data_IF_797955323978
#
_entry.id   IF_797955323978
#
_cell.length_a   1.000
_cell.length_b   1.000
_cell.length_c   1.000
_cell.angle_alpha   90.00
_cell.angle_beta   90.00
_cell.angle_gamma   90.00
#
_symmetry.space_group_name_H-M   'P 1'
#
loop_
_entity.id
_entity.type
_entity.pdbx_description
1 polymer ?
#
# COMPACT_ATOMS: atom_id res chain seq x y z
N UNK A 1 1.64 10.27 -6.06
CA UNK A 1 0.25 9.42 -6.55
C UNK A 1 -0.65 9.43 -4.80
N UNK A 2 -0.68 10.41 -4.18
CA UNK A 2 -0.79 10.12 -2.86
C UNK A 2 -1.96 11.05 -2.11
N UNK A 3 -2.04 12.41 -2.59
CA UNK A 3 -3.33 12.89 -1.95
C UNK A 3 -5.10 12.40 -2.37
N UNK A 4 -4.89 12.22 -3.46
CA UNK A 4 -6.32 12.40 -3.87
C UNK A 4 -7.04 11.11 -4.36
N UNK A 5 -6.56 9.99 -3.87
CA UNK A 5 -7.30 8.70 -3.73
C UNK A 5 -8.10 8.61 -2.69
N UNK A 6 -8.02 9.60 -1.50
CA UNK A 6 -9.14 8.50 -0.31
C UNK A 6 -10.25 9.37 -0.60
N UNK A 7 -10.83 10.10 -1.51
CA UNK A 7 -12.66 9.82 -1.91
C UNK A 7 -12.68 8.66 -3.02
N UNK A 8 -12.06 8.33 -4.02
CA UNK A 8 -11.88 7.47 -4.74
C UNK A 8 -11.82 6.06 -4.10
N UNK A 9 -11.34 5.93 -3.22
CA UNK A 9 -11.35 4.77 -2.04
C UNK A 9 -12.96 4.37 -1.35
N UNK A 10 -13.47 5.75 -1.06
CA UNK A 10 -14.53 5.45 -0.06
C UNK A 10 -16.00 5.47 -1.10
N UNK A 11 -15.79 6.23 -2.70
CA UNK A 11 -16.55 5.77 -3.36
C UNK A 11 -16.44 4.38 -3.91
N UNK A 12 -15.53 4.01 -4.00
CA UNK A 12 -15.13 2.59 -4.59
C UNK A 12 -15.65 1.20 -3.36
N UNK A 13 -15.91 1.62 -1.88
CA UNK A 13 -16.51 0.97 -1.04
C UNK A 13 -18.08 0.59 -1.52
N UNK A 14 -18.44 1.61 -2.12
CA UNK A 14 -20.10 1.52 -1.92
C UNK A 14 -20.08 1.12 -3.46
N UNK A 15 -19.43 1.31 -4.49
CA UNK A 15 -19.41 0.59 -5.59
C UNK A 15 -19.72 -0.81 -5.83
N UNK A 16 -20.82 -1.16 -6.44
CA UNK A 16 -21.12 -2.80 -6.69
C UNK A 16 -21.13 -3.28 -5.05
N UNK A 17 -22.01 -2.31 -4.41
CA UNK A 17 -22.38 -3.15 -2.97
C UNK A 17 -22.93 -4.24 -3.08
N UNK A 18 -23.93 -4.45 -3.68
CA UNK A 18 -25.01 -5.40 -3.80
C UNK A 18 -23.96 -6.85 -3.92
N UNK A 19 -23.07 -6.73 -5.18
CA UNK A 19 -22.29 -7.68 -5.88
C UNK A 19 -21.32 -7.89 -4.86
N UNK A 20 -20.87 -7.13 -4.43
CA UNK A 20 -19.65 -7.16 -3.02
C UNK A 20 -20.27 -8.21 -2.04
N UNK A 21 -21.60 -7.85 -1.62
CA UNK A 21 -22.64 -8.50 -0.74
C UNK A 21 -22.87 -9.79 -0.71
N UNK A 22 -23.06 -10.11 -1.88
CA UNK A 22 -23.62 -11.74 -2.39
C UNK A 22 -22.04 -12.41 -2.03
N UNK A 23 -21.01 -11.80 -2.71
CA UNK A 23 -19.68 -12.62 -2.73
C UNK A 23 -19.20 -12.50 -1.07
N UNK A 24 -19.37 -12.01 -0.03
CA UNK A 24 -19.26 -11.71 0.93
C UNK A 24 -17.56 -11.40 1.60
N UNK A 25 -17.86 -10.01 0.16
CA UNK A 25 -16.95 -8.51 0.40
C UNK A 25 -17.36 -7.68 0.85
N UNK A 26 -16.57 -7.22 2.13
CA UNK A 26 -16.56 -5.86 2.73
C UNK A 26 -15.73 -5.09 3.32
N UNK A 27 -14.75 -5.41 2.96
CA UNK A 27 -13.49 -4.80 2.72
C UNK A 27 -14.09 -2.79 3.72
N UNK A 28 -12.76 -2.93 4.16
CA UNK A 28 -13.02 -1.26 5.27
C UNK A 28 -11.60 -0.69 5.12
N UNK A 29 -12.01 0.54 5.02
CA UNK A 29 -10.55 1.85 5.01
C UNK A 29 -10.04 1.44 6.44
N UNK A 30 -8.65 1.62 5.94
CA UNK A 30 -7.61 1.45 7.73
C UNK A 30 -7.71 3.10 7.83
N UNK A 31 -8.34 3.45 9.21
CA UNK A 31 -8.91 4.79 9.06
C UNK A 31 -9.04 5.31 10.77
N UNK A 32 -8.42 4.07 11.81
CA UNK A 32 -9.12 3.98 13.07
C UNK A 32 -7.51 4.73 13.56
N UNK A 33 -8.13 5.32 14.64
CA UNK A 33 -7.20 6.20 15.70
C UNK A 33 -6.27 5.06 16.74
N UNK A 34 -6.00 4.77 16.29
CA UNK A 34 -4.91 3.67 17.71
C UNK A 34 -4.33 4.90 18.66
N UNK A 35 -4.20 4.86 19.98
CA UNK A 35 -3.87 5.58 21.24
C UNK A 35 -2.77 6.12 20.94
N UNK A 36 -1.38 5.61 19.97
CA UNK A 36 -0.52 6.04 19.58
C UNK A 36 -1.11 7.02 17.68
N UNK A 37 -1.74 7.71 17.92
CA UNK A 37 -1.64 8.94 16.58
C UNK A 37 -0.50 8.87 15.95
N UNK A 38 0.82 9.43 16.65
CA UNK A 38 1.73 9.81 15.49
C UNK A 38 2.21 8.49 15.47
N UNK A 39 2.80 7.55 15.80
CA UNK A 39 3.91 6.52 15.47
C UNK A 39 3.24 5.47 13.70
N UNK A 40 1.61 5.14 14.15
CA UNK A 40 1.33 4.71 12.82
C UNK A 40 0.98 5.67 11.46
N UNK A 41 1.16 6.53 11.75
CA UNK A 41 0.34 8.40 10.89
C UNK A 41 -0.95 7.94 10.45
N UNK A 42 -1.63 7.25 11.27
CA UNK A 42 -3.08 7.06 11.51
C UNK A 42 -3.58 8.31 11.76
N UNK A 43 -4.60 9.30 11.67
CA UNK A 43 -5.07 10.43 12.21
C UNK A 43 -6.27 10.58 12.05
N UNK A 44 -6.93 9.78 11.69
CA UNK A 44 -8.39 9.52 11.12
C UNK A 44 -8.67 9.83 9.56
N UNK A 45 -7.66 9.97 9.04
CA UNK A 45 -7.69 9.77 7.45
C UNK A 45 -7.43 8.35 6.95
N UNK A 46 -7.84 8.36 5.69
CA UNK A 46 -7.51 6.97 4.89
C UNK A 46 -6.38 6.95 4.73
N UNK A 47 -5.78 5.14 5.43
CA UNK A 47 -4.45 5.05 5.15
C UNK A 47 -4.39 3.95 3.99
N UNK A 48 -3.22 4.10 3.30
CA UNK A 48 -2.96 3.39 2.27
C UNK A 48 -1.45 2.75 2.02
N UNK A 49 -0.86 2.71 2.76
CA UNK A 49 0.34 2.24 2.81
C UNK A 49 0.77 1.56 3.77
N UNK A 50 1.65 0.34 3.14
CA UNK A 50 2.11 -0.57 3.69
C UNK A 50 1.19 -1.90 3.93
N UNK A 51 1.61 -3.15 3.91
CA UNK A 51 0.53 -4.59 3.99
C UNK A 51 -0.85 -4.29 4.81
N UNK A 52 -1.17 -3.62 6.07
CA UNK A 52 -2.27 -3.20 6.57
C UNK A 52 -2.89 -2.08 5.92
N UNK A 53 -2.65 -1.38 5.32
CA UNK A 53 -2.46 0.29 4.93
C UNK A 53 -2.69 1.09 6.12
N UNK A 54 -1.57 0.77 6.84
CA UNK A 54 -1.27 1.55 8.07
C UNK A 54 -0.88 3.14 7.95
N UNK A 55 -0.05 3.19 6.86
CA UNK A 55 0.45 4.51 6.75
C UNK A 55 -0.33 5.18 5.77
N UNK A 56 -0.47 6.46 6.14
CA UNK A 56 -1.46 7.71 5.03
C UNK A 56 -0.60 7.99 4.26
N UNK A 57 0.74 8.89 4.07
CA UNK A 57 1.58 8.97 3.41
C UNK A 57 2.81 8.03 3.03
N UNK A 58 3.42 8.84 1.95
CA UNK A 58 4.93 7.96 1.57
C UNK A 58 5.90 8.17 2.48
N UNK A 59 5.82 9.50 2.94
CA UNK A 59 6.89 10.03 4.48
C UNK A 59 6.70 8.75 5.76
N UNK A 60 5.47 9.13 6.05
CA UNK A 60 5.08 7.93 7.02
C UNK A 60 5.66 6.63 6.50
N UNK A 61 5.47 5.75 5.27
CA UNK A 61 6.06 4.58 5.37
C UNK A 61 7.62 4.98 5.28
N UNK A 62 7.78 5.81 4.74
CA UNK A 62 9.60 5.77 4.66
C UNK A 62 10.49 6.02 5.90
N UNK A 63 9.97 7.25 6.81
CA UNK A 63 9.89 7.37 8.00
C UNK A 63 9.38 5.50 9.02
N UNK A 64 8.34 4.84 9.06
CA UNK A 64 8.48 3.90 9.55
C UNK A 64 9.57 2.79 9.23
N UNK A 65 9.58 2.63 7.91
CA UNK A 65 10.41 1.47 7.41
C UNK A 65 12.22 2.03 7.82
N UNK A 66 12.36 3.26 7.90
CA UNK A 66 14.14 3.25 8.18
C UNK A 66 14.00 2.80 9.75
N UNK A 67 12.81 3.19 10.87
CA UNK A 67 13.11 2.63 12.32
C UNK A 67 13.04 1.50 12.64
N UNK A 68 11.61 0.63 11.58
CA UNK A 68 11.44 -0.68 11.69
C UNK A 68 12.67 -1.59 10.97
N UNK A 69 13.03 -1.77 9.94
CA UNK A 69 13.71 -2.49 9.17
C UNK A 69 15.22 -2.30 9.05
N UNK A 70 15.64 -0.97 9.35
CA UNK A 70 16.77 -0.64 9.03
C UNK A 70 17.21 -0.05 10.76
N UNK A 71 16.61 0.23 11.68
CA UNK A 71 16.79 0.66 13.28
C UNK A 71 17.52 1.98 13.12
N UNK A 72 17.05 3.04 12.24
CA UNK A 72 17.72 4.06 11.81
C UNK A 72 15.83 4.98 12.25
N UNK A 73 16.72 5.74 13.64
CA UNK A 73 15.40 6.69 13.58
C UNK A 73 15.41 8.06 13.44
N UNK A 74 14.42 8.41 13.11
CA UNK A 74 14.19 9.80 12.26
C UNK A 74 12.82 10.50 12.86
N UNK A 75 12.50 11.99 12.43
CA UNK A 75 12.30 12.87 13.01
C UNK A 75 10.44 12.42 13.13
N UNK A 76 10.28 11.39 12.89
CA UNK A 76 8.36 11.35 13.03
C UNK A 76 8.76 10.08 13.72
N UNK A 77 9.65 8.68 13.75
CA UNK A 77 10.13 7.58 14.58
C UNK A 77 10.87 8.29 15.56
N UNK A 78 11.09 9.16 16.38
CA UNK A 78 12.40 9.68 17.40
C UNK A 78 13.35 8.80 18.14
N UNK A 79 12.45 7.40 18.51
CA UNK A 79 13.05 6.66 19.32
C UNK A 79 13.64 5.56 18.53
N UNK A 80 14.38 4.68 19.18
CA UNK A 80 15.27 3.26 18.38
C UNK A 80 14.24 2.26 18.82
N UNK A 81 13.88 1.25 17.84
CA UNK A 81 13.49 0.14 18.41
C UNK A 81 14.66 -0.46 19.14
N UNK A 82 14.22 -0.59 20.94
CA UNK A 82 14.99 -1.35 21.96
C UNK A 82 13.95 -2.56 21.94
N UNK A 83 14.95 -4.01 21.60
CA UNK A 83 13.84 -5.33 21.83
C UNK A 83 14.84 -5.56 23.20
N UNK A 84 15.93 -4.92 23.51
CA UNK A 84 16.93 -5.56 25.04
C UNK A 84 16.61 -3.83 25.92
N UNK A 85 16.12 -4.34 26.81
CA UNK A 85 16.05 -3.12 27.77
C UNK A 85 17.78 -2.64 28.08
N UNK A 86 17.35 -1.56 27.28
CA UNK A 86 18.47 -0.08 27.93
C UNK A 86 19.37 -0.30 27.24
N UNK A 87 19.10 -0.66 25.81
CA UNK A 87 20.03 -0.78 24.73
C UNK A 87 19.81 0.66 24.05
N UNK A 88 19.38 1.51 24.16
CA UNK A 88 18.96 2.80 23.41
C UNK A 88 20.52 3.57 23.17
N UNK A 89 21.11 2.94 22.33
CA UNK A 89 22.76 4.27 22.36
C UNK A 89 22.57 6.00 22.07
N UNK A 90 20.96 6.09 21.36
CA UNK A 90 21.09 6.95 20.86
C UNK A 90 19.65 8.05 21.30
N UNK A 91 20.04 8.97 22.21
CA UNK A 91 18.69 9.80 22.41
C UNK A 91 18.45 10.89 21.69
N UNK A 92 18.78 11.26 20.37
CA UNK A 92 18.85 11.96 19.21
C UNK A 92 18.33 11.16 18.35
N UNK A 93 17.47 11.73 17.53
CA UNK A 93 17.21 10.91 15.99
C UNK A 93 18.24 10.81 15.05
N UNK A 94 18.64 9.74 13.86
CA UNK A 94 19.80 9.59 13.41
C UNK A 94 19.26 10.48 12.12
N UNK A 95 18.02 10.33 11.64
CA UNK A 95 17.90 10.78 10.19
C UNK A 95 16.69 12.07 10.62
N UNK A 96 17.25 13.48 10.75
CA UNK A 96 16.50 14.57 10.74
C UNK A 96 16.90 15.91 9.87
N UNK A 97 15.98 16.46 9.44
CA UNK A 97 15.85 17.83 8.79
C UNK A 97 17.05 18.17 8.78
N UNK A 98 18.18 17.53 7.86
CA UNK A 98 19.58 17.86 8.20
C UNK A 98 19.33 19.35 7.49
N UNK A 99 20.05 20.47 8.16
CA UNK A 99 20.56 21.85 8.59
C UNK A 99 21.97 22.29 7.39
N UNK A 100 21.42 22.88 6.58
CA UNK A 100 22.54 23.34 6.26
C UNK A 100 22.94 25.08 7.21
N UNK A 101 23.97 24.73 7.79
CA UNK A 101 24.51 25.44 9.09
C UNK A 101 24.73 26.70 7.79
N UNK A 102 24.04 27.55 7.65
CA UNK A 102 24.13 28.92 7.23
C UNK A 102 24.99 29.96 8.21
N UNK A 103 26.64 30.15 8.23
CA UNK A 103 27.19 30.66 8.81
C UNK A 103 26.50 31.96 9.54
N UNK A 104 25.82 32.06 10.65
CA UNK A 104 25.63 33.21 11.03
C UNK A 104 26.58 34.53 11.25
N UNK A 105 26.30 35.71 11.17
CA UNK A 105 27.28 36.52 11.35
C UNK A 105 27.79 36.84 12.58
N UNK A 106 27.51 35.94 13.33
CA UNK A 106 27.52 35.81 14.60
C UNK A 106 28.78 34.67 15.36
N UNK A 107 29.08 34.06 14.40
CA UNK A 107 29.56 32.23 14.27
C UNK A 107 29.14 31.28 14.65
N UNK A 108 27.99 31.78 15.05
CA UNK A 108 27.09 30.31 15.70
C UNK A 108 25.24 29.96 13.92
N UNK A 109 26.33 28.38 13.82
CA UNK A 109 25.37 27.96 12.91
C UNK A 109 24.08 27.97 13.10
N UNK A 110 23.06 28.80 12.24
CA UNK A 110 22.08 28.73 12.69
C UNK A 110 21.43 28.07 11.22
N UNK A 111 20.40 27.01 12.44
CA UNK A 111 19.92 26.12 11.49
C UNK A 111 18.43 26.55 10.62
N UNK A 112 18.18 27.02 9.66
CA UNK A 112 17.42 28.00 9.46
C UNK A 112 17.52 27.66 7.73
N UNK A 113 18.01 26.91 6.76
CA UNK A 113 17.94 26.63 5.76
C UNK A 113 17.42 25.16 5.01
N UNK A 114 16.61 24.69 4.66
CA UNK A 114 16.20 23.48 4.92
C UNK A 114 16.71 22.60 3.28
N UNK A 115 17.69 23.28 2.94
CA UNK A 115 18.50 23.08 1.77
C UNK A 115 18.73 21.70 1.83
N UNK A 116 18.78 20.67 2.49
CA UNK A 116 18.98 19.42 2.75
C UNK A 116 17.65 18.94 3.52
N UNK A 117 16.84 17.98 2.57
CA UNK A 117 16.22 17.21 3.26
C UNK A 117 16.66 16.33 4.09
N UNK A 118 15.84 15.69 4.73
CA UNK A 118 15.82 14.19 5.65
C UNK A 118 16.13 13.52 4.62
N UNK A 119 16.52 12.59 4.78
CA UNK A 119 16.87 11.09 4.11
C UNK A 119 15.27 10.44 3.86
N UNK A 120 14.33 10.00 4.56
CA UNK A 120 12.96 9.83 4.81
C UNK A 120 12.26 10.77 3.67
N UNK A 121 12.76 11.87 3.93
CA UNK A 121 11.90 13.15 3.13
C UNK A 121 12.34 12.26 1.29
N UNK A 122 13.92 12.56 1.22
CA UNK A 122 14.10 12.57 -0.09
C UNK A 122 14.19 10.86 -0.81
N UNK A 123 13.61 9.97 0.22
CA UNK A 123 13.03 8.48 -0.04
C UNK A 123 11.39 8.71 -0.58
N UNK A 124 10.91 9.16 0.40
CA UNK A 124 9.60 10.03 0.19
C UNK A 124 9.47 10.58 -1.49
N UNK A 125 9.99 10.94 -1.46
CA UNK A 125 10.25 12.03 -2.92
C UNK A 125 10.17 11.13 -4.19
N UNK A 126 11.33 10.29 -3.93
CA UNK A 126 11.86 8.99 -4.90
C UNK A 126 10.67 8.59 -5.51
N UNK A 127 9.86 7.74 -3.88
CA UNK A 127 8.50 7.09 -4.07
C UNK A 127 7.42 7.32 -4.87
N UNK A 128 7.26 8.39 -4.86
CA UNK A 128 6.20 9.63 -5.37
C UNK A 128 6.40 10.04 -6.97
N UNK A 129 7.47 9.89 -6.91
CA UNK A 129 7.52 10.23 -8.77
C UNK A 129 8.58 8.95 -9.78
N UNK A 130 8.67 7.79 -9.12
CA UNK A 130 8.55 6.47 -9.79
C UNK A 130 7.29 6.06 -10.42
N UNK A 131 7.71 5.94 -11.66
CA UNK A 131 6.89 5.68 -12.54
C UNK A 131 6.00 4.11 -12.07
N UNK A 132 5.33 3.58 -12.62
CA UNK A 132 4.64 2.47 -12.36
C UNK A 132 5.39 1.65 -13.23
N UNK A 133 5.59 0.15 -13.17
CA UNK A 133 5.87 -0.25 -14.39
C UNK A 133 5.07 -0.39 -15.66
N UNK A 134 5.96 -0.50 -16.25
CA UNK A 134 5.35 -0.66 -18.06
C UNK A 134 4.65 -2.26 -18.08
N UNK A 135 3.13 -2.32 -18.20
CA UNK A 135 2.61 -3.57 -18.78
C UNK A 135 3.52 -4.10 -20.04
N UNK A 136 3.17 -5.74 -19.94
CA UNK A 136 3.79 -6.20 -21.02
C UNK A 136 2.47 -6.26 -22.24
N UNK A 137 3.27 -5.96 -23.82
CA UNK A 137 1.86 -5.79 -24.61
C UNK A 137 0.64 -6.90 -24.59
N UNK A 138 -0.38 -6.37 -24.56
CA UNK A 138 -1.74 -7.71 -24.19
C UNK A 138 -1.51 -8.52 -25.72
N UNK A 139 -1.51 -9.80 -25.06
CA UNK A 139 -1.97 -11.10 -26.35
C UNK A 139 -3.42 -11.45 -25.75
N UNK A 140 -4.32 -11.98 -27.45
CA UNK A 140 -5.58 -12.38 -26.53
C UNK A 140 -5.34 -13.24 -25.66
N UNK A 141 -4.96 -14.07 -24.90
CA UNK A 141 -4.92 -14.79 -23.86
C UNK A 141 -4.53 -14.02 -22.58
N UNK A 142 -4.00 -12.84 -22.94
CA UNK A 142 -4.45 -12.22 -21.53
C UNK A 142 -5.37 -11.14 -21.67
N UNK A 143 -5.55 -10.52 -22.61
CA UNK A 143 -7.06 -10.06 -22.62
C UNK A 143 -8.54 -11.05 -22.54
N UNK A 144 -8.34 -12.33 -22.86
CA UNK A 144 -9.28 -12.98 -22.83
C UNK A 144 -9.11 -13.52 -20.71
N UNK A 145 -8.35 -13.47 -20.37
CA UNK A 145 -7.79 -13.43 -18.87
C UNK A 145 -8.46 -12.35 -17.93
N UNK A 146 -8.51 -10.73 -18.42
CA UNK A 146 -8.80 -9.70 -17.89
C UNK A 146 -10.64 -10.29 -17.99
N UNK A 147 -10.50 -10.62 -19.33
CA UNK A 147 -12.09 -10.63 -19.08
C UNK A 147 -12.97 -11.90 -17.76
N UNK A 148 -12.10 -13.03 -17.91
CA UNK A 148 -12.32 -13.60 -16.93
C UNK A 148 -12.08 -13.38 -15.66
N UNK A 149 -10.87 -12.83 -15.07
CA UNK A 149 -10.92 -12.06 -13.87
C UNK A 149 -12.32 -11.16 -13.19
N UNK A 150 -12.12 -10.13 -14.14
CA UNK A 150 -13.61 -9.75 -13.96
C UNK A 150 -14.45 -10.69 -13.80
N UNK A 151 -14.92 -11.69 -14.53
CA UNK A 151 -16.18 -12.21 -14.35
C UNK A 151 -15.84 -13.17 -13.11
N UNK A 152 -15.38 -13.78 -12.38
CA UNK A 152 -15.23 -14.37 -11.84
C UNK A 152 -15.25 -13.86 -9.96
N UNK A 153 -14.77 -12.79 -10.14
CA UNK A 153 -15.28 -11.55 -8.86
C UNK A 153 -13.95 -10.94 -8.30
N UNK A 154 -12.76 -10.85 -9.16
CA UNK A 154 -11.49 -10.43 -8.53
C UNK A 154 -11.53 -9.15 -8.53
N UNK A 155 -12.04 -8.57 -9.45
CA UNK A 155 -12.21 -7.14 -9.35
C UNK A 155 -13.13 -6.37 -8.25
N UNK A 156 -13.48 -6.79 -7.48
CA UNK A 156 -14.25 -6.48 -6.28
C UNK A 156 -13.11 -5.88 -5.40
N UNK A 157 -12.31 -6.41 -5.04
CA UNK A 157 -10.73 -6.08 -4.47
C UNK A 157 -9.68 -6.02 -5.39
N UNK A 158 -9.81 -6.60 -6.30
CA UNK A 158 -8.48 -5.95 -7.54
C UNK A 158 -9.08 -4.93 -8.50
N UNK A 159 -9.65 -3.77 -7.74
CA UNK A 159 -10.66 -2.73 -8.25
C UNK A 159 -9.26 -2.40 -9.61
N UNK A 160 -9.45 -2.15 -11.39
CA UNK A 160 -8.66 -2.21 -12.18
C UNK A 160 -7.79 -0.72 -11.94
N UNK A 161 -8.84 0.57 -11.67
CA UNK A 161 -7.70 1.51 -11.82
C UNK A 161 -8.80 2.90 -11.24
N UNK A 162 -7.80 3.91 -10.30
CA UNK A 162 -8.08 4.80 -10.18
C UNK A 162 -7.72 6.08 -10.84
N UNK A 163 -8.26 7.62 -10.54
CA UNK A 163 -7.70 8.58 -10.92
C UNK A 163 -7.18 9.77 -10.10
N UNK A 164 -5.98 10.03 -9.84
CA UNK A 164 -5.48 10.92 -8.91
C UNK A 164 -6.38 12.31 -9.16
N UNK A 165 -6.83 13.11 -7.83
CA UNK A 165 -6.73 14.06 -8.10
C UNK A 165 -6.48 15.45 -8.89
N UNK A 166 -6.83 16.50 -8.94
CA UNK A 166 -6.56 17.74 -9.68
C UNK A 166 -5.48 18.46 -8.90
N UNK A 167 -5.46 18.72 -7.06
CA UNK A 167 -4.53 19.17 -6.31
C UNK A 167 -4.07 17.82 -5.95
N UNK A 168 -2.90 18.13 -5.38
CA UNK A 168 -1.86 16.93 -4.93
C UNK A 168 -1.29 18.04 -3.21
N UNK A 169 -1.79 17.57 -2.32
CA UNK A 169 -1.59 18.11 -0.91
C UNK A 169 -0.11 17.88 -0.33
N UNK A 170 1.35 18.74 -0.35
CA UNK A 170 2.09 18.46 0.60
C UNK A 170 2.31 19.62 1.47
N UNK A 171 2.39 18.37 3.08
CA UNK A 171 1.94 19.47 4.02
C UNK A 171 0.37 20.50 4.11
N UNK A 172 0.49 21.26 4.31
CA UNK A 172 -0.71 22.48 4.62
C UNK A 172 -0.88 23.25 3.37
N UNK A 173 0.07 23.17 2.42
CA UNK A 173 -0.24 22.92 0.89
C UNK A 173 -0.97 22.49 -0.01
N UNK A 174 -1.86 22.62 -0.64
CA UNK A 174 -1.87 22.01 -2.05
C UNK A 174 -1.74 22.85 -3.53
N UNK A 175 -1.17 22.08 -4.45
CA UNK A 175 -1.08 22.61 -5.71
C UNK A 175 -1.28 21.55 -6.69
N UNK A 176 -1.69 21.74 -8.29
CA UNK A 176 -1.45 20.84 -9.06
C UNK A 176 -0.19 20.73 -9.62
N UNK A 177 -0.19 19.50 -9.80
CA UNK A 177 1.59 18.51 -10.20
C UNK A 177 1.24 17.83 -11.68
N UNK A 178 1.96 18.34 -12.21
CA UNK A 178 1.66 17.83 -13.68
C UNK A 178 2.49 16.27 -14.28
N UNK A 179 3.18 15.88 -13.15
CA UNK A 179 3.35 14.37 -13.08
C UNK A 179 2.66 13.78 -11.85
N UNK A 180 1.51 14.02 -11.01
CA UNK A 180 0.74 13.56 -10.01
C UNK A 180 -0.78 13.94 -10.40
N UNK A 181 -1.14 15.38 -10.84
CA UNK A 181 -2.29 15.22 -10.54
C UNK A 181 -3.48 14.70 -11.72
N UNK A 182 -4.52 14.29 -11.53
CA UNK A 182 -5.45 13.86 -12.67
C UNK A 182 -4.56 12.29 -13.92
N UNK A 183 -3.56 11.85 -12.94
CA UNK A 183 -3.24 10.76 -13.65
C UNK A 183 -4.23 9.39 -13.24
N UNK A 184 -4.16 8.62 -14.17
CA UNK A 184 -4.66 7.17 -14.02
C UNK A 184 -3.69 6.48 -14.00
N UNK A 185 -4.66 5.59 -12.42
CA UNK A 185 -3.70 4.50 -11.89
C UNK A 185 -3.79 3.19 -11.72
N UNK A 186 -3.34 2.18 -12.58
CA UNK A 186 -3.63 1.09 -13.01
C UNK A 186 -3.29 0.22 -11.91
N UNK A 187 -3.83 0.25 -10.70
CA UNK A 187 -3.42 -0.09 -9.55
C UNK A 187 -3.34 -1.95 -9.30
N UNK A 188 -4.92 -1.74 -10.47
CA UNK A 188 -5.50 -3.37 -9.40
C UNK A 188 -5.89 -3.44 -8.08
N UNK A 189 -6.12 -2.62 -7.33
CA UNK A 189 -6.12 -2.49 -6.30
C UNK A 189 -7.55 -1.62 -5.96
N UNK A 190 -8.21 -2.20 -4.86
CA UNK A 190 -9.20 -0.49 -3.41
C UNK A 190 -8.59 -0.36 -2.66
N UNK A 191 -7.43 -0.40 -2.63
CA UNK A 191 -5.97 -0.22 -1.29
C UNK A 191 -7.24 -0.39 -0.28
N UNK A 192 -8.25 -1.12 0.01
CA UNK A 192 -8.88 -1.85 1.68
C UNK A 192 -8.42 -3.04 2.08
N UNK A 193 -8.48 -2.67 3.30
CA UNK A 193 -8.35 -3.93 4.36
C UNK A 193 -9.57 -4.82 4.54
N UNK A 194 -9.00 -6.17 4.24
CA UNK A 194 -10.38 -7.26 4.30
C UNK A 194 -9.41 -8.40 4.65
N UNK A 195 -10.63 -9.17 5.61
CA UNK A 195 -10.24 -10.54 6.25
C UNK A 195 -10.38 -11.37 5.10
N UNK A 196 -8.34 -12.17 5.04
CA UNK A 196 -7.81 -13.09 4.51
C UNK A 196 -8.03 -13.97 5.28
N UNK A 197 -8.81 -13.97 6.51
CA UNK A 197 -8.78 -15.64 7.34
C UNK A 197 -7.94 -16.06 7.72
N UNK A 198 -7.58 -17.26 8.67
CA UNK A 198 -6.62 -17.87 9.37
C UNK A 198 -5.39 -18.14 8.53
N UNK A 199 -5.68 -18.61 7.34
CA UNK A 199 -4.76 -19.51 6.43
C UNK A 199 -3.55 -18.30 6.14
N UNK A 200 -4.29 -17.08 5.96
CA UNK A 200 -3.33 -15.86 5.44
C UNK A 200 -2.75 -14.59 7.07
N UNK A 201 -3.32 -15.25 8.37
CA UNK A 201 -3.46 -14.33 9.10
C UNK A 201 -1.39 -14.69 9.87
N UNK A 202 -1.19 -13.14 10.32
CA UNK A 202 0.07 -12.98 10.91
C UNK A 202 0.13 -12.42 12.50
N UNK A 203 -0.93 -12.53 12.83
CA UNK A 203 -1.25 -12.01 14.37
C UNK A 203 -0.67 -10.80 14.79
N UNK A 204 -0.44 -9.90 13.87
CA UNK A 204 -0.27 -9.01 14.08
C UNK A 204 -1.32 -7.43 14.18
N UNK A 205 -1.63 -6.76 14.45
CA UNK A 205 -2.66 -5.62 14.39
C UNK A 205 -1.45 -4.08 14.23
N UNK A 206 -1.95 -3.42 13.03
CA UNK A 206 -1.78 -2.10 12.98
C UNK A 206 -2.80 -0.95 12.33
N UNK A 207 -3.31 0.11 12.85
CA UNK A 207 -4.24 1.11 13.07
C UNK A 207 -5.44 0.12 13.71
N UNK A 208 -6.44 0.10 12.34
CA UNK A 208 -7.84 -0.42 12.38
C UNK A 208 -7.68 -1.52 11.67
N UNK A 209 -6.67 -2.12 10.84
CA UNK A 209 -6.49 -3.85 10.30
C UNK A 209 -6.00 -4.86 11.73
N UNK A 210 -6.58 -6.05 11.31
CA UNK A 210 -6.84 -6.93 12.48
C UNK A 210 -5.63 -7.98 11.78
N UNK A 211 -5.20 -8.78 12.56
CA UNK A 211 -4.34 -10.56 12.66
C UNK A 211 -4.35 -11.14 11.12
N UNK A 212 -5.56 -11.16 10.70
CA UNK A 212 -6.36 -11.82 9.16
C UNK A 212 -6.22 -10.34 8.44
N UNK A 213 -6.22 -8.83 8.56
CA UNK A 213 -6.61 -8.12 7.43
C UNK A 213 -5.49 -7.92 6.50
N UNK A 214 -5.35 -7.90 5.58
CA UNK A 214 -4.50 -7.44 4.81
C UNK A 214 -4.92 -6.10 3.67
N UNK A 215 -4.33 -4.96 3.53
CA UNK A 215 -4.86 -4.38 2.43
C UNK A 215 -4.85 -5.32 1.29
N UNK A 216 -5.62 -5.46 0.17
CA UNK A 216 -5.40 -5.60 -1.32
C UNK A 216 -4.24 -4.95 -1.84
N UNK A 217 -2.97 -5.60 -2.08
CA UNK A 217 -1.77 -5.29 -2.98
C UNK A 217 -2.06 -4.74 -4.16
N UNK A 218 -1.71 -4.10 -4.63
CA UNK A 218 -1.11 -3.42 -6.44
C UNK A 218 -1.02 -4.61 -6.84
N UNK A 219 -1.73 -5.32 -7.94
CA UNK A 219 -1.07 -6.16 -9.00
C UNK A 219 -0.35 -5.58 -9.90
N UNK A 220 -0.31 -4.41 -10.52
CA UNK A 220 0.83 -3.60 -11.22
C UNK A 220 2.53 -4.46 -10.96
N UNK A 221 2.98 -4.04 -12.04
CA UNK A 221 3.97 -5.20 -12.15
C UNK A 221 4.11 -6.51 -10.93
N UNK A 222 3.10 -7.49 -11.26
CA UNK A 222 3.43 -8.74 -10.44
C UNK A 222 3.76 -9.68 -10.97
N UNK A 223 3.42 -9.26 -12.35
CA UNK A 223 4.40 -10.07 -13.62
C UNK A 223 6.01 -10.56 -13.38
N UNK A 224 6.63 -9.26 -12.87
CA UNK A 224 8.23 -9.31 -12.66
C UNK A 224 8.28 -9.97 -10.93
N UNK A 225 7.34 -10.22 -10.68
CA UNK A 225 7.80 -10.42 -8.94
C UNK A 225 7.72 -12.22 -8.70
N UNK A 226 8.50 -12.39 -8.07
CA UNK A 226 9.46 -14.12 -7.68
C UNK A 226 8.16 -14.65 -6.66
N UNK A 227 8.04 -13.57 -5.41
CA UNK A 227 7.45 -14.52 -4.70
C UNK A 227 5.76 -13.12 -4.50
N UNK A 228 5.14 -13.79 -3.95
CA UNK A 228 3.77 -13.75 -3.78
C UNK A 228 3.56 -13.38 -2.88
N UNK A 229 2.16 -13.00 -1.56
CA UNK A 229 1.80 -12.75 -0.71
C UNK A 229 2.15 -11.76 0.46
N UNK A 230 1.50 -11.22 1.69
CA UNK A 230 2.82 -10.78 2.32
C UNK A 230 4.12 -11.18 2.63
N UNK A 231 4.07 -12.21 2.86
CA UNK A 231 4.75 -13.20 3.91
C UNK A 231 6.50 -14.12 2.63
N UNK A 232 5.74 -13.71 1.31
CA UNK A 232 6.21 -14.40 -0.23
C UNK A 232 6.18 -15.85 0.45
N UNK A 233 5.27 -16.17 1.02
CA UNK A 233 5.07 -17.86 1.25
C UNK A 233 5.61 -18.95 -0.24
N UNK A 234 5.10 -18.43 -1.82
CA UNK A 234 4.87 -18.82 -2.83
C UNK A 234 5.01 -17.88 -3.60
N UNK A 235 5.75 -18.98 -4.75
CA UNK A 235 6.59 -18.18 -5.62
C UNK A 235 5.51 -18.68 -7.05
N UNK A 236 4.50 -19.29 -6.94
CA UNK A 236 3.46 -19.44 -7.88
C UNK A 236 2.07 -19.15 -8.14
N UNK A 237 1.83 -17.98 -8.85
CA UNK A 237 0.79 -17.64 -9.20
C UNK A 237 -0.58 -17.80 -8.72
N UNK A 238 -0.67 -19.01 -9.09
CA UNK A 238 -2.04 -20.02 -9.18
C UNK A 238 -2.11 -20.53 -7.50
N UNK A 239 -0.94 -20.64 -6.63
CA UNK A 239 -0.86 -20.82 -5.38
C UNK A 239 -1.34 -19.66 -4.56
N UNK A 240 -0.91 -18.92 -4.91
CA UNK A 240 -1.01 -17.26 -4.46
C UNK A 240 -2.70 -16.70 -5.01
N UNK A 241 -3.32 -17.04 -5.40
CA UNK A 241 -4.77 -17.21 -5.82
C UNK A 241 -5.39 -18.08 -4.99
N UNK A 242 -4.95 -19.22 -4.78
CA UNK A 242 -5.68 -20.79 -4.23
C UNK A 242 -5.61 -20.51 -2.19
N UNK A 243 -4.86 -19.90 -2.01
CA UNK A 243 -4.12 -18.81 -0.88
C UNK A 243 -5.08 -17.79 -0.18
N UNK A 244 -5.80 -17.51 -1.35
CA UNK A 244 -6.78 -16.54 -0.56
C UNK A 244 -8.13 -16.89 -0.16
N UNK A 245 -8.18 -18.39 -0.21
CA UNK A 245 -9.32 -19.03 0.70
C UNK A 245 -8.68 -19.79 1.64
N UNK A 246 -9.16 -19.45 2.47
CA UNK A 246 -9.45 -19.94 4.17
C UNK A 246 -10.64 -19.71 4.94
N UNK A 247 -10.87 -19.92 6.03
CA UNK A 247 -11.99 -20.18 7.35
C UNK A 247 -11.53 -18.41 7.69
N UNK A 248 -12.64 -17.99 7.52
CA UNK A 248 -13.05 -16.34 7.46
C UNK A 248 -12.38 -15.32 6.66
N UNK A 249 -11.77 -15.92 5.39
CA UNK A 249 -11.75 -15.15 4.25
C UNK A 249 -12.82 -14.59 3.49
N UNK A 250 -12.83 -13.16 3.40
CA UNK A 250 -13.94 -12.76 1.99
C UNK A 250 -13.79 -12.96 0.79
N UNK A 251 -12.33 -13.69 0.28
CA UNK A 251 -12.25 -14.19 -1.22
C UNK A 251 -12.93 -15.38 -1.14
N UNK A 252 -13.19 -16.06 0.11
CA UNK A 252 -13.70 -17.21 -0.41
C UNK A 252 -14.70 -17.60 -1.72
N UNK A 253 -15.73 -16.81 -2.00
CA UNK A 253 -16.63 -17.68 -3.09
C UNK A 253 -15.77 -17.02 -4.35
N UNK A 254 -15.26 -16.07 -4.24
CA UNK A 254 -14.57 -15.43 -5.64
C UNK A 254 -13.30 -16.93 -5.95
N UNK A 255 -12.37 -17.53 -4.85
CA UNK A 255 -11.84 -18.22 -5.18
C UNK A 255 -12.46 -19.80 -5.60
N UNK A 256 -13.56 -19.84 -4.93
CA UNK A 256 -14.40 -20.82 -5.46
C UNK A 256 -14.73 -20.74 -7.31
N UNK A 257 -15.14 -19.96 -7.35
CA UNK A 257 -15.45 -19.43 -8.66
C UNK A 257 -14.33 -19.20 -9.77
N UNK A 258 -12.76 -19.41 -9.31
CA UNK A 258 -11.83 -19.99 -9.92
C UNK A 258 -11.58 -20.95 -10.11
N UNK A 259 -11.52 -21.99 -9.27
CA UNK A 259 -11.65 -23.17 -8.82
C UNK A 259 -12.62 -24.01 -9.69
N UNK A 260 -13.88 -23.14 -10.19
CA UNK A 260 -14.81 -24.30 -11.15
C UNK A 260 -14.41 -23.98 -12.52
N UNK A 261 -13.47 -22.64 -13.06
CA UNK A 261 -13.35 -22.39 -14.46
C UNK A 261 -12.37 -23.38 -15.02
N UNK A 262 -12.81 -23.96 -16.23
CA UNK A 262 -11.79 -24.48 -17.24
C UNK A 262 -10.48 -24.15 -16.98
N UNK A 263 -9.37 -25.31 -17.08
CA UNK A 263 -8.10 -25.30 -17.39
C UNK A 263 -7.52 -23.93 -17.67
N UNK A 264 -7.76 -24.04 -19.41
CA UNK A 264 -8.04 -22.85 -20.38
C UNK A 264 -8.15 -21.42 -19.83
N UNK A 265 -9.20 -20.93 -18.76
CA UNK A 265 -9.47 -20.05 -18.75
C UNK A 265 -8.82 -19.76 -16.71
N UNK A 266 -8.18 -20.70 -16.08
CA UNK A 266 -7.35 -20.38 -14.84
C UNK A 266 -6.26 -20.12 -15.77
N UNK A 267 -5.47 -20.47 -17.08
CA UNK A 267 -4.70 -20.04 -17.62
C UNK A 267 -4.71 -18.67 -18.10
N UNK A 268 -5.39 -18.47 -18.57
CA UNK A 268 -5.59 -16.84 -19.23
C UNK A 268 -5.48 -16.01 -18.13
N UNK A 269 -5.88 -16.27 -16.68
CA UNK A 269 -6.08 -15.40 -16.18
C UNK A 269 -4.45 -15.37 -15.73
N UNK A 270 -3.22 -16.59 -15.79
CA UNK A 270 -2.30 -16.15 -15.00
C UNK A 270 -1.22 -15.43 -16.02
N UNK A 271 -1.96 -15.90 -17.62
CA UNK A 271 -1.33 -14.62 -18.47
C UNK A 271 -1.27 -12.88 -18.17
N UNK A 272 -2.98 -12.64 -17.85
CA UNK A 272 -3.09 -11.24 -17.85
C UNK A 272 -2.10 -10.60 -16.70
N UNK A 273 -2.12 -11.74 -15.40
CA UNK A 273 -1.72 -11.25 -14.23
C UNK A 273 -0.05 -11.12 -14.46
N UNK A 274 0.45 -12.36 -15.39
CA UNK A 274 1.67 -11.73 -15.80
C UNK A 274 1.81 -10.74 -16.99
N UNK A 275 1.02 -10.20 -17.25
CA UNK A 275 0.97 -8.82 -18.59
C UNK A 275 0.92 -8.00 -17.45
N UNK A 276 0.60 -7.48 -16.29
CA UNK A 276 0.56 -6.68 -15.54
C UNK A 276 2.06 -6.34 -14.65
#
# INVERSE_FOLDING_TARGET
MTCALPISILANMQANAAAKSELGIHGHANAHLSGNVNLSGNDGTITRFGWKAQNKSLLMFAGEAYNVEMGISNQLFPQERDETPGCIFNPTPNDTLNFTTTPSSTGNPSISNPAVISDIEAFANFMRLLAPPMPAPPTPSSEKGREVFAKVGCVHCHTPSFTTGAMIASGSATSPSAALSRQTANLFSDLLAHHMGKGLADGITQGGAGPDEFRTAPLWGVGQRVFFLHDGRTANLLDAIREHRSHGSEANKVVEHFNKLHTREQREIIDFLRSL
#
